data_IF_186625026652
#
_entry.id   IF_186625026652
#
_cell.length_a   1.000
_cell.length_b   1.000
_cell.length_c   1.000
_cell.angle_alpha   90.00
_cell.angle_beta   90.00
_cell.angle_gamma   90.00
#
_symmetry.space_group_name_H-M   'P 1'
#
loop_
_entity.id
_entity.type
_entity.pdbx_description
1 polymer ?
#
# COMPACT_ATOMS: atom_id res chain seq x y z
N UNK A 1 -1.66 -2.51 -12.84
CA UNK A 1 -2.21 -2.38 -11.45
C UNK A 1 -2.04 -0.92 -11.16
N UNK A 2 -3.28 0.30 -10.50
CA UNK A 2 -2.96 1.38 -10.58
C UNK A 2 -3.84 1.74 -9.20
N UNK A 3 -2.97 2.65 -8.38
CA UNK A 3 -3.53 2.90 -6.95
C UNK A 3 -2.95 4.05 -6.58
N UNK A 4 -4.11 5.22 -5.37
CA UNK A 4 -3.28 5.60 -4.51
C UNK A 4 -4.20 5.18 -2.74
N UNK A 5 -3.12 5.59 -1.62
CA UNK A 5 -3.31 5.25 -0.97
C UNK A 5 -2.10 6.59 0.25
N UNK A 6 -3.16 6.76 1.21
CA UNK A 6 -2.77 8.25 2.01
C UNK A 6 -3.24 7.92 3.87
N UNK A 7 -1.78 8.15 4.08
CA UNK A 7 -1.56 7.97 5.75
C UNK A 7 -1.47 9.22 6.32
N UNK A 8 -2.39 9.64 7.53
CA UNK A 8 -1.71 10.41 8.06
C UNK A 8 -0.33 10.61 9.07
N UNK A 9 -0.21 11.69 9.71
CA UNK A 9 0.79 11.48 10.91
C UNK A 9 0.94 10.61 11.86
N UNK A 10 -0.49 10.45 12.33
CA UNK A 10 -0.23 8.90 13.34
C UNK A 10 -0.65 7.57 12.42
N UNK A 11 -0.14 6.85 10.97
CA UNK A 11 -0.10 5.80 10.15
C UNK A 11 -1.71 5.99 10.04
N UNK A 12 -2.58 6.76 10.46
CA UNK A 12 -4.25 6.45 9.95
C UNK A 12 -4.37 5.99 8.69
N UNK A 13 -5.05 4.94 8.11
CA UNK A 13 -5.58 5.28 6.65
C UNK A 13 -6.65 6.42 6.59
N UNK A 14 -6.22 7.24 5.57
CA UNK A 14 -7.52 8.35 5.58
C UNK A 14 -8.19 8.15 4.25
N UNK A 15 -7.61 7.73 3.26
CA UNK A 15 -8.05 7.39 2.10
C UNK A 15 -7.49 6.60 0.78
N UNK A 16 -7.89 5.44 0.21
CA UNK A 16 -7.56 4.75 -0.77
C UNK A 16 -8.48 4.46 -1.46
N UNK A 17 -7.58 4.73 -3.28
CA UNK A 17 -8.56 4.29 -4.14
C UNK A 17 -7.84 3.22 -5.18
N UNK A 18 -8.08 2.09 -5.49
CA UNK A 18 -7.17 0.96 -6.06
C UNK A 18 -8.12 0.53 -7.33
N UNK A 19 -7.41 0.45 -8.68
CA UNK A 19 -8.12 -0.47 -9.54
C UNK A 19 -8.16 -2.05 -9.12
N UNK A 20 -9.14 -2.52 -9.93
CA UNK A 20 -9.74 -4.22 -9.77
C UNK A 20 -8.61 -4.91 -9.71
N UNK A 21 -7.55 -4.48 -10.34
CA UNK A 21 -5.84 -5.56 -10.60
C UNK A 21 -5.35 -5.64 -9.09
N UNK A 22 -5.33 -3.88 -9.07
CA UNK A 22 -4.43 -3.92 -7.69
C UNK A 22 -5.19 -4.56 -6.16
N UNK A 23 -6.66 -4.44 -6.37
CA UNK A 23 -7.46 -5.25 -5.42
C UNK A 23 -7.23 -6.24 -5.24
N UNK A 24 -7.24 -7.08 -6.73
CA UNK A 24 -7.07 -8.71 -6.51
C UNK A 24 -5.71 -9.29 -5.90
N UNK A 25 -4.66 -8.11 -6.39
CA UNK A 25 -3.20 -8.68 -5.72
C UNK A 25 -3.05 -8.41 -4.59
N UNK A 26 -3.58 -7.38 -3.97
CA UNK A 26 -3.21 -7.24 -2.42
C UNK A 26 -4.56 -7.97 -1.51
N UNK A 27 -5.17 -8.43 -2.18
CA UNK A 27 -5.95 -9.61 -1.64
C UNK A 27 -4.80 -11.08 -1.57
N UNK A 28 -4.26 -11.18 -3.02
CA UNK A 28 -3.80 -12.40 -2.94
C UNK A 28 -2.69 -12.35 -1.84
N UNK A 29 -1.77 -11.16 -1.66
CA UNK A 29 -0.92 -11.28 -0.63
C UNK A 29 -1.15 -11.30 0.56
N UNK A 30 -2.49 -10.40 1.09
CA UNK A 30 -3.11 -10.55 2.21
C UNK A 30 -3.27 -12.35 2.42
N UNK A 31 -3.83 -13.11 1.52
CA UNK A 31 -4.14 -14.50 1.90
C UNK A 31 -3.00 -15.02 2.08
N UNK A 32 -1.85 -14.91 1.16
CA UNK A 32 -0.46 -15.25 1.50
C UNK A 32 0.25 -15.17 2.49
N UNK A 33 0.25 -13.92 3.51
CA UNK A 33 0.60 -13.70 4.53
C UNK A 33 -0.27 -13.92 5.68
N UNK A 34 -1.61 -14.71 5.37
CA UNK A 34 -2.23 -15.48 5.99
C UNK A 34 -3.20 -14.09 7.14
N UNK A 35 -3.38 -12.87 6.50
CA UNK A 35 -4.18 -11.87 7.17
C UNK A 35 -5.53 -12.15 6.35
N UNK A 36 -6.10 -13.03 5.30
CA UNK A 36 -7.65 -13.40 5.13
C UNK A 36 -7.37 -15.07 5.09
N UNK A 37 -8.83 -15.23 5.94
CA UNK A 37 -8.97 -16.79 5.34
C UNK A 37 -9.56 -17.05 3.91
N UNK A 38 -9.28 -18.20 3.16
CA UNK A 38 -9.79 -18.06 1.66
C UNK A 38 -11.16 -17.99 1.13
N UNK A 39 -11.92 -18.64 1.98
CA UNK A 39 -13.17 -18.15 2.19
C UNK A 39 -14.09 -17.08 1.96
N UNK A 40 -13.99 -15.90 2.50
CA UNK A 40 -14.14 -14.30 2.44
C UNK A 40 -13.72 -14.20 0.97
N UNK A 41 -13.03 -14.54 0.05
CA UNK A 41 -12.92 -14.05 -1.25
C UNK A 41 -14.16 -14.12 -1.88
N UNK A 42 -15.18 -14.87 -1.83
CA UNK A 42 -16.56 -14.79 -2.20
C UNK A 42 -17.23 -13.70 -2.00
N UNK A 43 -17.34 -13.14 -1.05
CA UNK A 43 -18.37 -12.21 -0.22
C UNK A 43 -18.25 -11.00 -0.51
N UNK A 44 -17.49 -10.24 -0.85
CA UNK A 44 -16.93 -8.83 -0.69
C UNK A 44 -16.78 -8.31 -2.29
N UNK A 45 -17.54 -7.17 -2.57
CA UNK A 45 -17.97 -6.52 -3.74
C UNK A 45 -16.73 -6.22 -4.42
N UNK A 46 -15.63 -6.61 -4.13
CA UNK A 46 -14.17 -7.03 -5.16
C UNK A 46 -13.48 -5.40 -4.33
N UNK A 47 -13.86 -4.81 -2.62
CA UNK A 47 -13.49 -3.82 -2.25
C UNK A 47 -12.45 -4.47 -1.40
N UNK A 48 -11.11 -3.99 -1.26
CA UNK A 48 -10.39 -4.47 -0.27
C UNK A 48 -10.96 -4.09 0.71
N UNK A 49 -10.93 -4.75 2.21
CA UNK A 49 -10.80 -4.74 3.73
C UNK A 49 -9.75 -3.50 4.19
N UNK A 50 -10.23 -2.53 4.70
CA UNK A 50 -9.32 -1.32 5.23
C UNK A 50 -8.38 -1.73 5.82
N UNK A 51 -8.52 -2.81 6.58
CA UNK A 51 -7.90 -3.48 7.81
C UNK A 51 -6.85 -4.12 6.96
N UNK A 52 -7.07 -4.65 6.26
CA UNK A 52 -6.02 -5.52 5.30
C UNK A 52 -5.24 -4.12 4.48
N UNK A 53 -5.69 -2.95 4.19
CA UNK A 53 -4.43 -2.24 3.48
C UNK A 53 -3.69 -1.66 4.56
N UNK A 54 -4.00 -1.36 5.98
CA UNK A 54 -3.52 -1.26 6.68
C UNK A 54 -2.48 -1.96 7.47
N UNK A 55 -2.65 -3.49 7.56
CA UNK A 55 -1.41 -4.24 7.99
C UNK A 55 -0.29 -4.33 7.23
N UNK A 56 -0.51 -4.52 5.92
CA UNK A 56 0.63 -4.20 4.72
C UNK A 56 1.05 -3.41 4.40
N UNK A 57 0.29 -2.04 4.85
CA UNK A 57 1.52 -0.94 4.38
C UNK A 57 1.81 -0.10 5.90
N UNK A 58 1.35 -0.16 6.84
CA UNK A 58 1.64 0.09 8.37
C UNK A 58 3.79 0.13 8.41
N UNK A 59 3.66 -1.52 7.93
CA UNK A 59 5.15 -1.41 7.94
C UNK A 59 6.07 -0.30 7.11
N UNK A 60 5.43 -0.79 5.88
CA UNK A 60 6.58 0.39 4.79
C UNK A 60 6.39 2.02 5.50
N UNK A 61 5.15 2.35 5.92
CA UNK A 61 4.98 4.00 6.35
C UNK A 61 6.09 4.33 7.55
N UNK A 62 6.03 3.02 8.64
CA UNK A 62 7.15 2.99 9.23
C UNK A 62 8.27 3.07 8.54
N UNK A 63 8.91 2.36 7.95
CA UNK A 63 10.14 1.96 7.54
C UNK A 63 10.40 3.94 6.87
N UNK A 64 9.60 4.01 6.05
CA UNK A 64 9.51 5.38 5.54
C UNK A 64 9.61 6.77 6.23
N UNK A 65 9.26 6.41 7.67
CA UNK A 65 9.08 7.68 8.73
C UNK A 65 10.64 7.69 9.20
N UNK A 66 11.21 6.41 9.83
CA UNK A 66 12.11 6.18 10.34
C UNK A 66 13.55 6.51 9.20
N UNK A 67 13.33 5.93 7.71
CA UNK A 67 14.68 6.84 7.20
C UNK A 67 14.62 7.80 7.01
N UNK A 68 13.67 8.67 6.89
CA UNK A 68 13.61 9.95 6.69
C UNK A 68 14.53 10.81 7.93
N UNK A 69 13.72 10.32 9.69
CA UNK A 69 14.37 10.84 10.06
C UNK A 69 15.01 10.63 11.21
N UNK A 70 15.57 9.17 10.82
CA UNK A 70 16.95 8.82 12.04
C UNK A 70 18.17 8.67 10.61
N UNK A 71 17.62 8.63 9.04
CA UNK A 71 18.93 8.48 8.05
C UNK A 71 19.19 9.87 7.34
N UNK A 72 18.05 10.39 7.54
CA UNK A 72 18.03 11.87 6.42
C UNK A 72 17.55 10.94 5.13
N UNK A 73 17.17 10.57 4.97
CA UNK A 73 17.01 9.44 3.46
C UNK A 73 15.49 9.39 3.36
N UNK A 74 15.23 10.32 2.52
CA UNK A 74 13.83 10.53 2.00
C UNK A 74 13.62 9.74 0.53
N UNK A 75 13.82 8.15 0.51
CA UNK A 75 13.69 7.56 -0.62
C UNK A 75 11.97 8.37 -1.11
N UNK A 76 12.30 7.95 -2.72
CA UNK A 76 11.01 8.41 -3.27
C UNK A 76 10.30 7.02 -3.40
N UNK A 77 11.01 5.77 -4.00
CA UNK A 77 9.87 4.86 -4.48
C UNK A 77 11.00 3.25 -4.07
N UNK A 78 9.58 2.60 -3.60
CA UNK A 78 10.39 1.07 -2.98
C UNK A 78 9.63 0.38 -4.90
N UNK A 79 10.84 -0.71 -5.27
CA UNK A 79 9.94 -1.32 -6.14
C UNK A 79 10.41 -2.72 -5.33
N UNK A 80 8.73 -3.52 -5.69
CA UNK A 80 8.61 -4.77 -5.43
C UNK A 80 9.36 -6.08 -6.10
N UNK A 81 9.62 -7.34 -5.67
CA UNK A 81 10.30 -7.78 -6.43
C UNK A 81 9.39 -8.63 -7.94
N UNK A 82 8.02 -8.76 -7.72
CA UNK A 82 7.02 -8.38 -8.92
C UNK A 82 6.72 -7.42 -9.67
N UNK A 83 7.60 -6.37 -9.35
CA UNK A 83 7.70 -5.15 -10.23
C UNK A 83 6.79 -4.27 -10.39
N UNK A 84 5.98 -4.58 -8.92
CA UNK A 84 4.91 -3.17 -8.30
C UNK A 84 5.54 -2.04 -7.81
N UNK A 85 5.44 -1.17 -8.20
CA UNK A 85 6.33 0.09 -7.96
C UNK A 85 5.50 0.83 -6.72
N UNK A 86 5.98 1.46 -5.50
CA UNK A 86 5.20 2.41 -4.57
C UNK A 86 6.26 3.79 -4.62
N UNK A 87 5.57 4.50 -4.96
CA UNK A 87 5.73 6.58 -4.84
C UNK A 87 5.14 6.60 -3.53
N UNK A 88 6.38 7.36 -3.01
CA UNK A 88 6.36 7.82 -1.83
C UNK A 88 6.12 9.48 -2.25
N UNK A 89 5.24 10.13 -1.55
CA UNK A 89 5.05 11.83 -1.37
C UNK A 89 4.73 12.12 -0.35
N UNK A 90 4.74 13.51 0.08
CA UNK A 90 4.32 14.23 1.33
C UNK A 90 3.56 15.51 0.71
N UNK A 91 1.99 15.23 1.57
CA UNK A 91 1.64 16.68 1.22
C UNK A 91 0.66 16.72 2.46
N UNK A 92 0.99 18.07 2.56
CA UNK A 92 0.27 18.36 4.39
C UNK A 92 0.01 17.38 5.68
N UNK A 93 0.98 17.30 5.59
CA UNK A 93 1.44 15.87 6.92
C UNK A 93 0.97 14.73 6.70
N UNK A 94 0.29 14.13 5.25
CA UNK A 94 -0.09 13.50 4.90
C UNK A 94 1.10 12.47 3.86
N UNK A 95 1.30 11.13 4.17
CA UNK A 95 1.81 10.34 3.41
C UNK A 95 1.15 9.89 2.22
N UNK A 96 1.59 10.26 1.15
CA UNK A 96 0.86 9.31 0.18
C UNK A 96 1.63 8.46 -0.37
N UNK A 97 1.54 7.39 -1.05
CA UNK A 97 1.51 6.06 -1.90
C UNK A 97 1.00 6.06 -3.01
N UNK A 98 1.39 6.34 -4.12
CA UNK A 98 0.91 6.36 -5.72
C UNK A 98 1.83 4.77 -5.77
N UNK A 99 0.76 3.84 -6.90
CA UNK A 99 1.02 2.32 -6.87
C UNK A 99 0.54 2.39 -8.38
N UNK A 100 1.78 1.84 -9.16
CA UNK A 100 1.72 1.39 -10.13
C UNK A 100 2.49 0.28 -10.65
N UNK A 101 2.58 -0.52 -11.67
CA UNK A 101 2.81 -1.55 -12.48
C UNK A 101 4.25 -1.15 -13.16
N UNK A 102 5.16 -1.60 -13.46
CA UNK A 102 7.01 -1.46 -14.42
C UNK A 102 6.23 -1.40 -15.74
N UNK A 103 4.67 -1.81 -16.10
CA UNK A 103 4.74 -2.36 -17.40
C UNK A 103 4.26 -1.02 -18.36
N UNK A 104 4.52 0.01 -18.20
CA UNK A 104 3.96 1.56 -18.41
C UNK A 104 5.74 1.81 -19.29
N UNK A 105 6.54 0.99 -19.62
CA UNK A 105 7.92 2.10 -20.25
C UNK A 105 7.98 1.88 -21.44
#
# INVERSE_FOLDING_TARGET
MKGIIMFDNLNDLTFFDVDEELSQHVQHLASKDGLLEFSSFKNSDGVVDKNVIMQLFSPLIASYKVMQAQFGNKYKYIESEDGVLLVFDEISNYIVISICDNEEK
#
